data_IF_973154399401
#
_entry.id   IF_973154399401
#
_cell.length_a   1.000
_cell.length_b   1.000
_cell.length_c   1.000
_cell.angle_alpha   90.00
_cell.angle_beta   90.00
_cell.angle_gamma   90.00
#
_symmetry.space_group_name_H-M   'P 1'
#
loop_
_entity.id
_entity.type
_entity.pdbx_description
1 polymer ?
#
# COMPACT_ATOMS: atom_id res chain seq x y z
N UNK A 1 28.57 -2.38 -0.65
CA UNK A 1 27.80 -1.15 -1.07
C UNK A 1 26.97 -1.08 0.28
N UNK A 2 27.46 -0.63 1.66
CA UNK A 2 27.06 -0.60 2.95
C UNK A 2 26.29 0.70 3.24
N UNK A 3 25.60 1.86 2.49
CA UNK A 3 24.84 2.79 2.10
C UNK A 3 23.36 2.49 2.38
N UNK A 4 22.96 1.42 2.40
CA UNK A 4 22.09 0.86 2.65
C UNK A 4 21.10 0.29 3.44
N UNK A 5 21.47 0.13 4.25
CA UNK A 5 21.11 -0.46 5.95
C UNK A 5 20.27 0.33 6.72
N UNK A 6 19.07 0.18 6.55
CA UNK A 6 18.41 1.00 7.39
C UNK A 6 17.43 2.01 6.46
N UNK A 7 17.41 2.06 5.37
CA UNK A 7 16.73 3.54 4.17
C UNK A 7 15.44 2.18 4.38
N UNK A 8 14.22 2.75 3.54
CA UNK A 8 12.91 2.44 3.33
C UNK A 8 12.54 3.59 2.60
N UNK A 9 11.81 3.15 0.87
CA UNK A 9 11.09 3.76 0.59
C UNK A 9 9.79 3.30 0.17
N UNK A 10 8.63 4.58 0.63
CA UNK A 10 6.94 3.71 0.24
C UNK A 10 6.62 4.32 -1.00
N UNK A 11 6.07 4.10 -1.43
CA UNK A 11 5.03 4.11 -2.87
C UNK A 11 3.67 4.10 -2.42
N UNK A 12 2.94 5.43 -1.96
CA UNK A 12 1.25 4.94 -2.16
C UNK A 12 0.69 6.10 -3.02
N UNK A 13 -0.56 4.87 -3.88
CA UNK A 13 -1.18 5.44 -5.11
C UNK A 13 -2.17 4.67 -4.80
N UNK A 14 -3.53 5.78 -4.80
CA UNK A 14 -4.93 4.97 -5.33
C UNK A 14 -4.64 5.16 -7.20
N UNK A 15 -5.26 4.11 -7.41
CA UNK A 15 -5.29 3.49 -8.73
C UNK A 15 -6.59 3.46 -9.28
N UNK A 16 -7.78 3.80 -8.69
CA UNK A 16 -8.90 4.51 -9.07
C UNK A 16 -9.08 4.99 -10.51
N UNK A 17 -9.94 5.14 -11.23
CA UNK A 17 -10.46 5.49 -12.33
C UNK A 17 -11.19 4.43 -13.35
N UNK A 18 -12.37 3.79 -12.92
CA UNK A 18 -13.37 2.78 -13.27
C UNK A 18 -13.76 4.10 -14.72
N UNK A 19 -12.90 4.34 -15.80
CA UNK A 19 -13.12 5.01 -16.76
C UNK A 19 -11.95 4.38 -17.62
N UNK A 20 -12.10 3.58 -19.39
CA UNK A 20 -11.70 4.45 -20.33
C UNK A 20 -12.61 5.16 -20.52
N UNK A 21 -12.72 6.05 -20.24
CA UNK A 21 -13.65 7.56 -20.64
C UNK A 21 -13.05 8.20 -21.20
N UNK A 22 -13.50 8.15 -22.36
CA UNK A 22 -12.88 9.33 -23.87
C UNK A 22 -12.37 10.66 -23.11
N UNK A 23 -11.19 10.74 -23.26
CA UNK A 23 -10.15 10.53 -24.05
C UNK A 23 -8.97 9.41 -22.84
N UNK A 24 -9.68 8.55 -22.39
CA UNK A 24 -9.15 7.28 -21.02
C UNK A 24 -7.61 7.19 -21.86
N UNK A 25 -7.30 6.79 -20.41
CA UNK A 25 -5.72 6.35 -20.60
C UNK A 25 -5.99 4.99 -20.26
N UNK A 26 -5.54 3.98 -20.72
CA UNK A 26 -5.32 2.44 -20.44
C UNK A 26 -4.39 2.56 -19.15
N UNK A 27 -4.33 1.71 -18.45
CA UNK A 27 -3.99 0.77 -17.54
C UNK A 27 -2.27 0.38 -17.70
N UNK A 28 -1.84 0.32 -19.12
CA UNK A 28 -0.54 -0.03 -19.76
C UNK A 28 -0.22 0.91 -19.10
N UNK A 29 -0.25 2.38 -19.75
CA UNK A 29 -0.06 3.79 -19.91
C UNK A 29 0.37 4.61 -18.81
N UNK A 30 -0.56 4.34 -17.55
CA UNK A 30 -0.42 4.57 -16.51
C UNK A 30 0.25 3.82 -15.70
N UNK A 31 0.68 2.38 -15.95
CA UNK A 31 1.83 2.07 -15.20
C UNK A 31 3.08 1.77 -15.51
N UNK A 32 3.06 2.25 -16.85
CA UNK A 32 4.68 2.37 -17.53
C UNK A 32 4.70 4.21 -16.37
N UNK A 33 3.76 4.81 -16.76
CA UNK A 33 4.53 6.36 -16.19
C UNK A 33 4.70 6.32 -14.64
N UNK A 34 4.24 5.30 -13.80
CA UNK A 34 4.08 5.23 -12.36
C UNK A 34 5.86 4.17 -12.50
N UNK A 35 5.93 3.53 -13.55
CA UNK A 35 6.95 2.71 -13.02
C UNK A 35 8.20 3.31 -13.61
N UNK A 36 8.10 4.45 -14.87
CA UNK A 36 9.24 5.19 -15.01
C UNK A 36 9.24 6.16 -14.06
N UNK A 37 8.12 6.88 -13.56
CA UNK A 37 8.48 7.91 -12.20
C UNK A 37 9.03 6.96 -11.16
N UNK A 38 9.36 5.99 -11.15
CA UNK A 38 9.72 4.82 -10.24
C UNK A 38 11.54 4.95 -10.14
N UNK A 39 11.63 4.88 -11.84
CA UNK A 39 12.72 4.55 -12.53
C UNK A 39 13.84 5.33 -12.27
N UNK A 40 13.39 7.22 -12.72
CA UNK A 40 14.03 8.11 -11.89
C UNK A 40 14.57 8.39 -10.67
N UNK A 41 13.58 8.13 -9.83
CA UNK A 41 13.72 8.39 -8.15
C UNK A 41 14.48 6.67 -7.83
N UNK A 42 14.33 6.84 -6.61
CA UNK A 42 14.40 5.43 -6.14
C UNK A 42 13.27 4.24 -6.34
N UNK A 43 12.97 3.43 -6.35
CA UNK A 43 12.48 2.19 -6.77
C UNK A 43 12.13 1.95 -4.95
N UNK A 44 10.74 2.31 -5.16
CA UNK A 44 10.06 1.63 -3.97
C UNK A 44 10.68 0.77 -3.10
N UNK A 45 10.71 0.35 -1.98
CA UNK A 45 10.30 -0.80 -1.71
C UNK A 45 9.09 -1.34 -0.87
N UNK A 46 8.32 -0.74 -0.61
CA UNK A 46 6.70 -0.86 -0.55
C UNK A 46 5.80 -0.36 -1.66
N UNK A 47 4.98 -0.34 -2.13
CA UNK A 47 3.79 -0.40 -3.06
C UNK A 47 2.81 -0.40 -2.56
N UNK A 48 2.01 0.57 -1.83
CA UNK A 48 0.59 0.46 -1.75
C UNK A 48 -0.56 1.18 -2.61
N UNK A 49 -1.17 0.14 -2.86
CA UNK A 49 -2.09 0.65 -3.98
C UNK A 49 -3.66 0.46 -3.23
N UNK A 50 -4.41 1.62 -3.52
CA UNK A 50 -6.04 2.16 -3.55
C UNK A 50 -6.76 1.83 -4.46
N UNK A 51 -7.93 1.37 -4.87
CA UNK A 51 -9.10 1.28 -5.82
C UNK A 51 -8.62 0.26 -6.56
N UNK A 52 -7.73 -0.56 -6.64
CA UNK A 52 -7.10 -1.82 -7.59
C UNK A 52 -8.31 -2.49 -7.91
N UNK A 53 -8.72 -3.16 -8.93
CA UNK A 53 -9.82 -4.20 -9.52
C UNK A 53 -8.83 -5.46 -9.79
N UNK A 54 -9.26 -6.14 -8.46
CA UNK A 54 -8.76 -7.91 -8.66
C UNK A 54 -9.58 -8.37 -9.34
N UNK A 55 -10.15 -8.24 -10.23
CA UNK A 55 -11.51 -9.02 -11.39
C UNK A 55 -12.42 -8.05 -11.52
N UNK A 56 -13.18 -8.56 -13.11
CA UNK A 56 -14.12 -7.63 -13.92
C UNK A 56 -14.83 -8.32 -14.44
N UNK A 57 -16.39 -8.47 -14.21
CA UNK A 57 -17.20 -9.43 -14.85
C UNK A 57 -18.25 -8.63 -15.47
N UNK A 58 -18.23 -8.30 -16.83
CA UNK A 58 -18.69 -7.55 -17.77
C UNK A 58 -20.10 -8.63 -18.38
N UNK A 59 -21.12 -8.88 -18.19
CA UNK A 59 -21.76 -9.79 -19.14
C UNK A 59 -21.99 -9.66 -20.60
N UNK A 60 -21.91 -10.41 -21.43
CA UNK A 60 -22.20 -10.32 -23.02
C UNK A 60 -22.67 -8.98 -23.70
N UNK A 61 -23.67 -8.01 -22.73
CA UNK A 61 -23.86 -6.43 -23.50
C UNK A 61 -22.97 -5.56 -22.57
N UNK A 62 -22.34 -4.96 -23.88
CA UNK A 62 -22.09 -3.77 -23.38
C UNK A 62 -22.04 -2.49 -22.84
N UNK A 63 -23.19 -2.88 -21.91
CA UNK A 63 -24.08 -2.24 -20.79
C UNK A 63 -22.76 -1.79 -19.63
N UNK A 64 -21.79 -2.39 -19.43
CA UNK A 64 -20.58 -1.75 -18.02
C UNK A 64 -20.25 -0.64 -18.48
N UNK A 65 -20.93 0.35 -19.40
CA UNK A 65 -20.28 1.48 -19.72
C UNK A 65 -19.31 1.95 -21.50
N UNK A 66 -19.87 2.57 -22.68
CA UNK A 66 -19.07 2.48 -23.73
C UNK A 66 -17.37 2.87 -22.69
N UNK A 67 -16.56 1.77 -22.63
CA UNK A 67 -15.05 1.74 -22.04
C UNK A 67 -15.03 0.68 -21.95
N UNK A 68 -15.21 -0.60 -21.41
CA UNK A 68 -14.62 -1.58 -20.84
C UNK A 68 -14.53 -2.12 -22.03
N UNK A 69 -13.46 -2.39 -23.01
CA UNK A 69 -13.51 -3.21 -24.02
C UNK A 69 -13.14 -4.33 -23.84
N UNK A 70 -12.52 -4.95 -22.67
CA UNK A 70 -11.87 -6.22 -22.35
C UNK A 70 -12.28 -6.48 -20.80
N UNK A 71 -12.92 -7.26 -20.83
CA UNK A 71 -13.06 -8.11 -19.15
C UNK A 71 -11.50 -8.04 -18.48
N UNK A 72 -11.86 -7.40 -17.43
CA UNK A 72 -10.23 -7.66 -16.65
C UNK A 72 -10.07 -8.66 -16.09
N UNK A 73 -9.20 -9.78 -16.22
CA UNK A 73 -8.85 -10.56 -15.79
C UNK A 73 -8.58 -10.98 -14.32
N UNK A 74 -8.33 -12.01 -13.53
CA UNK A 74 -7.70 -11.87 -12.31
C UNK A 74 -6.58 -11.60 -12.51
N UNK A 75 -6.06 -9.95 -11.34
CA UNK A 75 -4.82 -9.43 -10.97
C UNK A 75 -4.20 -8.70 -12.00
N UNK A 76 -5.35 -8.91 -13.63
CA UNK A 76 -4.66 -7.47 -14.59
C UNK A 76 -4.27 -6.25 -14.35
N UNK A 77 -4.39 -5.94 -13.54
CA UNK A 77 -4.36 -4.75 -13.44
C UNK A 77 -2.91 -4.31 -12.34
N UNK A 78 -2.43 -5.34 -11.39
CA UNK A 78 -1.41 -5.74 -10.86
C UNK A 78 -0.29 -6.38 -11.56
N UNK A 79 -0.90 -6.86 -12.83
CA UNK A 79 0.41 -7.99 -13.83
C UNK A 79 0.95 -6.75 -14.47
N UNK A 80 0.00 -5.77 -14.95
CA UNK A 80 0.77 -4.71 -15.71
C UNK A 80 1.36 -3.95 -15.39
N UNK A 81 1.23 -3.51 -13.92
CA UNK A 81 2.07 -2.89 -13.30
C UNK A 81 3.22 -3.56 -12.56
N UNK A 82 3.27 -5.02 -12.28
CA UNK A 82 4.39 -5.82 -12.22
C UNK A 82 5.30 -5.32 -12.90
N UNK A 83 4.59 -6.04 -14.28
CA UNK A 83 5.73 -5.85 -15.50
C UNK A 83 6.54 -4.57 -16.18
N UNK A 84 5.22 -3.37 -15.96
CA UNK A 84 5.75 -2.04 -16.27
C UNK A 84 7.30 -1.83 -15.21
N UNK A 85 7.14 -1.92 -13.74
CA UNK A 85 7.77 -2.20 -12.79
C UNK A 85 9.44 -2.95 -12.95
N UNK A 86 9.22 -4.31 -13.74
CA UNK A 86 10.24 -4.89 -14.28
C UNK A 86 11.15 -4.14 -15.25
N UNK A 87 10.19 -3.80 -16.13
CA UNK A 87 11.09 -3.51 -17.12
C UNK A 87 11.75 -1.71 -17.18
N UNK A 88 11.20 -0.76 -15.97
CA UNK A 88 11.62 0.26 -16.18
C UNK A 88 12.58 0.12 -14.99
N UNK A 89 12.55 -0.72 -14.15
CA UNK A 89 13.77 -0.39 -12.89
C UNK A 89 14.33 -1.99 -12.72
N UNK A 90 14.23 -2.66 -13.62
CA UNK A 90 14.72 -4.19 -12.96
C UNK A 90 14.37 -4.40 -11.66
N UNK A 91 13.11 -4.47 -11.15
CA UNK A 91 12.57 -4.98 -9.76
C UNK A 91 11.80 -5.70 -10.32
N UNK A 92 11.59 -7.30 -10.06
CA UNK A 92 10.33 -7.83 -9.59
C UNK A 92 9.73 -8.15 -8.55
N UNK A 93 8.70 -7.08 -8.41
CA UNK A 93 8.00 -7.09 -6.68
C UNK A 93 6.91 -8.33 -6.98
N UNK A 94 6.96 -8.48 -5.60
CA UNK A 94 6.31 -9.53 -5.01
C UNK A 94 4.77 -8.74 -4.38
N UNK A 95 3.51 -9.61 -4.30
CA UNK A 95 1.88 -9.49 -3.89
C UNK A 95 1.90 -9.74 -2.69
N UNK A 96 2.23 -9.29 -1.62
CA UNK A 96 1.97 -9.37 -0.37
C UNK A 96 0.46 -9.74 -0.06
N UNK A 97 -0.43 -8.85 -0.71
CA UNK A 97 -1.94 -9.18 -0.49
C UNK A 97 -2.72 -8.54 -1.81
N UNK A 98 -3.65 -8.66 -1.81
CA UNK A 98 -4.95 -8.37 -2.97
C UNK A 98 -6.27 -8.49 -2.46
N UNK A 99 -6.75 -7.80 -1.27
CA UNK A 99 -8.07 -7.72 -0.47
C UNK A 99 -8.86 -7.13 -0.95
N UNK A 100 -10.34 -6.79 -1.26
CA UNK A 100 -11.04 -6.34 -1.13
C UNK A 100 -12.74 -6.78 -0.87
N UNK A 101 -13.56 -6.25 -2.00
CA UNK A 101 -15.21 -6.36 -1.73
C UNK A 101 -15.89 -7.00 -3.51
N UNK A 102 -16.73 -7.89 -3.10
CA UNK A 102 -17.04 -7.48 -4.71
C UNK A 102 -18.17 -6.30 -4.64
N UNK A 103 -18.56 -5.46 -5.47
CA UNK A 103 -19.10 -4.75 -5.77
C UNK A 103 -20.05 -4.72 -7.15
N UNK A 104 -21.23 -4.71 -6.98
CA UNK A 104 -22.14 -4.64 -8.88
C UNK A 104 -22.14 -3.13 -9.06
N UNK A 105 -22.12 -2.54 -10.13
CA UNK A 105 -22.03 -1.38 -10.59
C UNK A 105 -23.28 -1.18 -11.67
N UNK A 106 -23.19 -0.22 -12.52
CA UNK A 106 -24.77 -0.33 -13.61
C UNK A 106 -25.90 -0.62 -13.64
N UNK A 107 -26.45 -0.37 -14.80
CA UNK A 107 -27.99 -0.75 -14.80
C UNK A 107 -28.15 -2.31 -15.37
N UNK A 108 -27.03 -2.77 -15.38
CA UNK A 108 -26.86 -4.28 -15.58
C UNK A 108 -25.92 -4.69 -14.95
N UNK A 109 -26.17 -5.77 -14.19
CA UNK A 109 -25.51 -6.23 -13.00
C UNK A 109 -23.78 -6.44 -13.47
N UNK A 110 -23.12 -5.54 -13.25
CA UNK A 110 -21.42 -5.63 -13.85
C UNK A 110 -20.58 -5.67 -12.41
N UNK A 111 -19.78 -7.31 -12.57
CA UNK A 111 -19.56 -7.20 -11.23
C UNK A 111 -17.87 -7.35 -11.04
N UNK A 112 -17.13 -6.37 -10.27
CA UNK A 112 -15.78 -5.84 -9.30
C UNK A 112 -15.73 -6.39 -8.48
N UNK A 113 -14.21 -7.16 -8.39
CA UNK A 113 -13.83 -6.88 -6.79
C UNK A 113 -13.00 -5.77 -6.92
N UNK A 114 -13.60 -4.99 -5.85
CA UNK A 114 -12.82 -3.63 -5.60
C UNK A 114 -11.67 -3.86 -4.36
N UNK A 115 -10.37 -3.24 -4.61
CA UNK A 115 -9.77 -4.23 -3.70
C UNK A 115 -8.41 -3.05 -3.39
N UNK A 116 -7.53 -3.05 -2.35
CA UNK A 116 -6.49 -2.80 -1.59
C UNK A 116 -5.59 -4.07 -1.80
N UNK A 117 -4.10 -3.30 -2.62
CA UNK A 117 -3.13 -4.15 -2.70
C UNK A 117 -1.94 -3.79 -1.84
N UNK A 118 -0.71 -4.46 -1.25
CA UNK A 118 0.46 -4.15 -1.07
C UNK A 118 1.31 -4.96 -2.00
N UNK A 119 2.41 -4.42 -3.03
CA UNK A 119 3.36 -4.99 -3.43
C UNK A 119 5.13 -4.31 -2.47
N UNK A 120 5.90 -5.49 -2.64
CA UNK A 120 7.24 -5.06 -1.86
C UNK A 120 8.00 -5.55 -2.78
N UNK A 121 9.87 -4.89 -2.91
CA UNK A 121 10.89 -5.39 -3.30
C UNK A 121 11.10 -6.41 -2.55
N UNK A 122 11.63 -7.61 -3.31
CA UNK A 122 11.99 -9.06 -2.49
C UNK A 122 13.49 -9.04 -2.48
N UNK A 123 13.76 -8.28 -3.21
CA UNK A 123 14.93 -8.08 -2.88
C UNK A 123 16.00 -7.46 -1.56
N UNK A 124 14.90 -6.41 -1.04
CA UNK A 124 15.49 -5.81 0.15
C UNK A 124 14.48 -6.52 1.66
N UNK A 125 13.05 -7.18 1.54
CA UNK A 125 12.22 -6.62 2.10
C UNK A 125 11.38 -8.39 1.96
N UNK A 126 10.83 -9.16 3.06
CA UNK A 126 9.89 -10.16 3.16
C UNK A 126 9.00 -9.88 3.59
N UNK A 127 7.23 -11.10 3.00
CA UNK A 127 6.53 -10.72 3.99
C UNK A 127 6.32 -12.01 5.09
N UNK A 128 6.22 -11.08 6.35
CA UNK A 128 5.82 -11.79 7.39
C UNK A 128 4.67 -12.19 8.05
N UNK A 129 3.97 -11.69 7.21
CA UNK A 129 2.17 -12.38 7.52
C UNK A 129 1.39 -13.70 7.37
N UNK A 130 2.89 -14.53 7.26
CA UNK A 130 3.06 -15.94 6.65
C UNK A 130 2.26 -17.07 7.15
N UNK A 131 1.13 -16.51 8.32
CA UNK A 131 0.75 -17.49 8.88
C UNK A 131 -1.21 -16.93 8.38
N UNK A 132 -1.83 -17.68 7.24
CA UNK A 132 -2.89 -18.18 6.77
C UNK A 132 -3.64 -18.61 7.44
N UNK A 133 -3.23 -19.43 9.11
CA UNK A 133 -4.31 -20.29 9.96
C UNK A 133 -5.24 -19.26 10.01
N UNK A 134 -6.18 -19.89 10.52
CA UNK A 134 -7.57 -19.19 11.14
C UNK A 134 -7.83 -18.00 10.48
N UNK A 135 -7.08 -17.62 8.76
CA UNK A 135 -8.12 -16.52 7.64
C UNK A 135 -9.31 -17.02 7.32
N UNK A 136 -9.77 -15.98 7.45
CA UNK A 136 -11.08 -15.87 6.39
C UNK A 136 -10.83 -15.95 5.01
N UNK A 137 -12.06 -16.70 4.24
CA UNK A 137 -12.08 -16.59 2.57
C UNK A 137 -12.09 -15.01 2.14
N UNK A 138 -11.55 -15.04 1.36
CA UNK A 138 -11.48 -13.74 0.55
C UNK A 138 -12.41 -13.31 0.09
N UNK A 139 -13.87 -14.02 0.07
CA UNK A 139 -14.82 -13.27 0.20
C UNK A 139 -16.01 -13.64 1.63
N UNK A 140 -15.23 -14.00 2.32
CA UNK A 140 -16.03 -13.70 3.63
C UNK A 140 -16.86 -12.73 3.98
N UNK A 141 -18.26 -12.96 4.49
CA UNK A 141 -18.90 -11.96 5.51
C UNK A 141 -18.47 -11.51 6.41
N UNK A 142 -17.06 -11.23 6.75
CA UNK A 142 -17.02 -11.26 8.53
C UNK A 142 -16.65 -9.42 8.36
N UNK A 143 -17.04 -8.74 9.64
CA UNK A 143 -17.17 -7.85 9.93
C UNK A 143 -16.08 -7.19 11.24
N UNK A 144 -15.45 -5.96 11.43
CA UNK A 144 -14.24 -5.10 12.17
C UNK A 144 -13.14 -6.16 11.41
N UNK A 145 -12.10 -5.83 12.97
CA UNK A 145 -10.88 -6.35 12.30
C UNK A 145 -10.46 -8.01 12.24
N UNK A 146 -10.11 -8.09 11.15
CA UNK A 146 -9.93 -9.99 10.71
C UNK A 146 -9.10 -10.62 9.51
N UNK A 147 -8.49 -11.60 10.17
CA UNK A 147 -7.63 -12.17 8.97
C UNK A 147 -7.89 -12.70 8.17
N UNK A 148 -7.85 -11.95 6.99
CA UNK A 148 -8.49 -12.85 5.63
C UNK A 148 -7.58 -13.10 4.64
N UNK A 149 -7.59 -14.41 3.84
CA UNK A 149 -7.20 -14.46 2.67
C UNK A 149 -7.13 -13.81 1.24
N UNK A 150 -6.01 -13.21 0.10
CA UNK A 150 -6.16 -12.48 -0.90
C UNK A 150 -7.38 -13.65 -1.92
N UNK A 151 -7.91 -12.47 -2.84
CA UNK A 151 -8.13 -13.00 -4.32
C UNK A 151 -8.09 -13.89 -4.20
N UNK A 152 -8.10 -15.23 -4.97
CA UNK A 152 -7.66 -16.21 -5.44
C UNK A 152 -6.99 -16.39 -6.78
N UNK A 153 -6.17 -16.42 -7.75
CA UNK A 153 -5.87 -16.34 -8.83
C UNK A 153 -6.30 -17.31 -9.76
N UNK A 154 -7.34 -17.16 -10.16
CA UNK A 154 -8.44 -18.14 -10.96
C UNK A 154 -7.78 -17.78 -12.28
N UNK A 155 -7.30 -17.41 -13.24
CA UNK A 155 -6.74 -17.04 -14.30
C UNK A 155 -5.22 -17.29 -14.12
N UNK A 156 -4.51 -18.76 -14.25
CA UNK A 156 -3.08 -18.81 -14.22
C UNK A 156 -2.62 -17.80 -14.97
N UNK A 157 -1.62 -17.13 -14.67
CA UNK A 157 -0.63 -16.44 -15.39
C UNK A 157 -1.23 -15.46 -16.30
N UNK A 158 -1.10 -14.16 -15.56
CA UNK A 158 -1.97 -12.59 -16.79
C UNK A 158 -0.60 -12.50 -17.77
N UNK A 159 -0.88 -12.12 -18.88
CA UNK A 159 -0.38 -12.02 -20.14
C UNK A 159 1.59 -11.71 -19.81
N UNK A 160 1.88 -10.94 -18.42
CA UNK A 160 2.75 -10.34 -18.75
C UNK A 160 4.09 -11.01 -17.47
N UNK A 161 3.23 -11.58 -16.54
CA UNK A 161 4.19 -11.82 -14.97
C UNK A 161 3.74 -13.73 -14.71
N UNK A 162 4.96 -14.38 -14.46
CA UNK A 162 4.06 -15.49 -13.83
C UNK A 162 3.51 -14.79 -12.23
N UNK A 163 2.22 -14.63 -12.40
CA UNK A 163 1.83 -13.90 -11.20
C UNK A 163 1.51 -15.06 -9.78
N UNK A 164 1.52 -16.32 -10.33
CA UNK A 164 1.29 -17.30 -9.52
C UNK A 164 2.29 -17.71 -8.40
N UNK A 165 3.82 -16.93 -8.99
CA UNK A 165 5.17 -17.13 -8.10
C UNK A 165 5.15 -15.43 -7.69
N UNK A 166 4.30 -14.55 -7.79
CA UNK A 166 4.66 -13.38 -7.19
C UNK A 166 3.84 -13.27 -6.12
N UNK A 167 2.49 -13.82 -6.05
CA UNK A 167 1.85 -13.42 -4.70
C UNK A 167 2.28 -14.27 -3.57
N UNK A 168 2.54 -13.52 -2.77
CA UNK A 168 2.95 -14.43 -1.29
C UNK A 168 1.71 -15.02 -1.05
N UNK A 169 2.09 -16.18 0.08
CA UNK A 169 1.01 -16.79 0.99
C UNK A 169 0.76 -18.45 0.53
N UNK A 170 0.47 -19.12 1.35
CA UNK A 170 -0.21 -20.40 1.13
C UNK A 170 -0.69 -20.56 0.18
N UNK A 171 -1.02 -22.27 -0.73
CA UNK A 171 -1.87 -22.19 -1.28
C UNK A 171 -3.61 -22.25 -0.54
N UNK A 172 -4.36 -22.05 -1.50
CA UNK A 172 -5.69 -22.17 -0.81
C UNK A 172 -6.50 -22.86 -2.26
N UNK A 173 -8.18 -22.87 -1.54
CA UNK A 173 -9.01 -23.50 -2.79
C UNK A 173 -10.35 -23.03 -2.54
N UNK A 174 -10.22 -22.07 -2.11
CA UNK A 174 -11.55 -20.68 -1.55
C UNK A 174 -12.00 -20.70 -3.20
N UNK A 175 -11.52 -20.55 -4.24
CA UNK A 175 -12.20 -20.32 -5.60
C UNK A 175 -11.85 -21.17 -6.16
N UNK A 176 -12.49 -21.64 -7.43
CA UNK A 176 -11.90 -22.01 -9.21
C UNK A 176 -11.59 -23.66 -8.84
N UNK A 177 -11.82 -24.27 -7.73
CA UNK A 177 -11.31 -25.74 -7.41
C UNK A 177 -9.67 -25.94 -7.55
N UNK A 178 -8.87 -25.26 -7.13
CA UNK A 178 -7.39 -25.14 -7.71
C UNK A 178 -6.90 -24.54 -6.56
N UNK A 179 -5.32 -25.54 -6.11
CA UNK A 179 -4.20 -24.77 -5.87
C UNK A 179 -4.20 -23.21 -6.19
N UNK A 180 -4.56 -22.13 -5.27
CA UNK A 180 -3.91 -21.07 -6.05
C UNK A 180 -3.00 -20.15 -4.37
N UNK A 181 -1.93 -19.48 -5.16
CA UNK A 181 -1.49 -18.52 -3.57
C UNK A 181 -2.27 -17.40 -3.21
N UNK A 182 -2.38 -17.52 -2.16
CA UNK A 182 -2.96 -16.21 -1.29
C UNK A 182 -1.97 -15.49 -0.19
N UNK A 183 -1.69 -14.19 -0.14
CA UNK A 183 -1.73 -14.01 0.92
C UNK A 183 -2.21 -13.35 2.12
N UNK A 184 -2.39 -13.62 3.42
CA UNK A 184 -2.96 -13.34 4.37
C UNK A 184 -2.88 -11.98 4.57
N UNK A 185 -3.88 -11.20 4.85
CA UNK A 185 -3.40 -9.61 5.39
C UNK A 185 -4.91 -9.84 6.74
N UNK A 186 -4.39 -8.51 7.53
CA UNK A 186 -5.39 -8.38 8.51
C UNK A 186 -5.89 -7.16 8.20
N UNK A 187 -7.14 -7.26 8.14
CA UNK A 187 -8.56 -6.73 7.06
C UNK A 187 -9.17 -5.73 8.08
N UNK A 188 -10.11 -4.37 7.89
CA UNK A 188 -11.31 -4.29 8.61
C UNK A 188 -12.00 -3.79 7.98
N UNK A 189 -13.67 -4.55 7.81
CA UNK A 189 -14.80 -3.66 7.67
C UNK A 189 -15.82 -3.75 8.14
N UNK A 190 -16.16 -2.09 7.78
CA UNK A 190 -17.01 -1.39 8.64
C UNK A 190 -19.04 -2.38 8.48
N UNK A 191 -19.56 -2.10 8.96
CA UNK A 191 -20.72 -2.79 9.20
C UNK A 191 -21.60 -2.60 7.98
N UNK A 192 -21.69 -1.84 6.87
CA UNK A 192 -21.96 -1.38 6.04
C UNK A 192 -21.39 -0.93 4.64
N UNK A 193 -20.16 -1.38 4.50
CA UNK A 193 -18.76 -1.01 3.51
C UNK A 193 -17.98 -2.10 3.39
N UNK A 194 -17.40 -1.57 2.65
CA UNK A 194 -15.61 -2.32 2.18
C UNK A 194 -14.76 -2.40 2.77
N UNK A 195 -13.84 -3.14 2.66
CA UNK A 195 -12.38 -2.60 3.60
C UNK A 195 -12.00 -1.36 3.38
N UNK A 196 -11.56 -0.96 4.77
CA UNK A 196 -11.45 0.38 5.34
C UNK A 196 -10.45 0.03 5.10
N UNK A 197 -9.29 -1.11 5.26
CA UNK A 197 -8.03 -0.47 6.01
C UNK A 197 -7.45 -2.47 5.93
N UNK A 198 -6.35 -2.27 5.44
CA UNK A 198 -5.59 -3.92 5.54
C UNK A 198 -4.11 -3.60 6.69
N UNK A 199 -3.66 -4.48 7.06
CA UNK A 199 -2.54 -4.57 7.12
C UNK A 199 -1.20 -5.28 7.09
N UNK A 200 -0.38 -5.63 6.26
CA UNK A 200 0.42 -6.56 6.29
C UNK A 200 2.19 -6.15 7.34
N UNK A 201 2.58 -7.60 7.59
CA UNK A 201 4.00 -7.28 8.10
C UNK A 201 4.90 -7.70 7.58
N UNK A 202 6.46 -6.70 7.04
CA UNK A 202 7.27 -7.33 6.48
C UNK A 202 8.50 -6.65 6.77
N UNK A 203 9.58 -7.51 6.60
CA UNK A 203 10.86 -7.49 7.61
C UNK A 203 12.00 -7.32 6.78
N UNK A 204 13.00 -6.45 6.77
CA UNK A 204 14.54 -6.82 6.02
C UNK A 204 14.84 -8.21 5.49
N UNK A 205 15.44 -7.68 4.47
CA UNK A 205 16.05 -9.59 4.30
C UNK A 205 17.37 -9.49 4.79
N UNK A 206 18.43 -8.65 4.69
CA UNK A 206 19.15 -8.10 5.48
C UNK A 206 19.36 -8.29 7.48
N UNK A 207 18.14 -7.88 7.34
CA UNK A 207 17.87 -7.86 8.77
C UNK A 207 16.45 -8.40 8.93
N UNK A 208 16.51 -9.65 9.59
CA UNK A 208 15.08 -10.47 9.96
C UNK A 208 14.12 -9.39 11.04
N UNK A 209 15.08 -9.17 12.04
CA UNK A 209 14.33 -8.87 13.32
C UNK A 209 14.25 -7.01 13.13
N UNK A 210 14.53 -6.39 11.84
CA UNK A 210 13.63 -4.96 11.81
C UNK A 210 12.59 -5.62 11.12
N UNK A 211 11.78 -5.27 11.59
CA UNK A 211 9.87 -5.60 11.25
C UNK A 211 9.62 -4.21 10.92
N UNK A 212 8.26 -4.09 9.77
CA UNK A 212 7.77 -3.14 9.21
C UNK A 212 6.27 -3.62 9.40
N UNK A 213 5.61 -2.80 10.32
CA UNK A 213 4.46 -2.92 10.47
C UNK A 213 3.61 -2.17 9.58
N UNK A 214 3.05 -1.95 9.00
CA UNK A 214 2.25 -1.09 7.35
C UNK A 214 1.06 -1.22 7.34
N UNK A 215 0.02 -0.46 7.41
CA UNK A 215 -1.22 -0.47 7.24
C UNK A 215 -1.34 0.29 5.67
N UNK A 216 -2.33 0.13 5.30
CA UNK A 216 -2.97 0.29 3.69
C UNK A 216 -4.54 0.69 4.09
N UNK A 217 -4.42 1.69 3.89
CA UNK A 217 -6.05 2.73 4.36
C UNK A 217 -6.67 3.53 3.22
N UNK A 218 -8.00 2.70 3.09
CA UNK A 218 -8.93 3.28 1.73
C UNK A 218 -10.40 3.91 2.62
N UNK A 219 -10.94 5.17 2.55
CA UNK A 219 -12.10 5.31 3.59
C UNK A 219 -12.94 4.64 2.43
N UNK A 220 -13.95 4.86 2.52
CA UNK A 220 -15.60 4.49 1.76
C UNK A 220 -15.54 6.22 0.96
N UNK A 221 -16.08 6.76 0.07
CA UNK A 221 -16.19 7.62 -0.21
C UNK A 221 -17.40 8.46 0.80
N UNK A 222 -17.35 9.16 1.04
CA UNK A 222 -18.72 10.03 2.13
C UNK A 222 -18.94 9.72 3.16
N UNK A 223 -17.85 8.40 3.68
CA UNK A 223 -18.08 7.28 4.87
C UNK A 223 -16.83 8.00 5.97
N UNK A 224 -16.65 8.68 5.71
CA UNK A 224 -14.60 8.68 6.70
C UNK A 224 -15.14 8.75 8.22
N UNK A 225 -16.28 9.38 8.51
CA UNK A 225 -16.58 9.59 10.24
C UNK A 225 -17.25 7.90 10.45
N UNK A 226 -17.77 6.92 9.55
CA UNK A 226 -17.98 5.73 9.73
C UNK A 226 -17.10 5.01 9.94
N UNK A 227 -15.85 5.01 8.86
CA UNK A 227 -15.05 4.28 9.02
C UNK A 227 -13.80 4.36 9.42
N UNK A 228 -13.62 5.67 9.92
CA UNK A 228 -12.18 5.86 10.78
C UNK A 228 -12.13 4.81 12.32
N UNK A 229 -13.64 4.83 13.02
CA UNK A 229 -13.16 4.20 14.27
C UNK A 229 -13.24 2.70 14.08
N UNK A 230 -13.67 1.90 13.29
CA UNK A 230 -13.11 0.87 12.66
C UNK A 230 -11.45 0.67 12.27
N UNK A 231 -10.86 1.86 11.51
CA UNK A 231 -9.89 1.43 10.86
C UNK A 231 -8.73 1.97 12.39
N UNK A 232 -9.30 2.71 13.03
CA UNK A 232 -8.56 2.80 14.76
C UNK A 232 -8.47 1.31 15.63
N UNK A 233 -9.42 0.95 15.35
CA UNK A 233 -9.70 -0.48 15.69
C UNK A 233 -8.60 -1.57 15.37
N UNK A 234 -8.50 -1.41 14.06
CA UNK A 234 -7.63 -2.30 13.16
C UNK A 234 -5.88 -1.77 14.10
N UNK A 235 -5.79 -0.88 13.83
CA UNK A 235 -4.52 -0.01 14.47
C UNK A 235 -4.22 -1.13 15.83
N UNK A 236 -5.48 -1.22 16.73
CA UNK A 236 -5.47 -1.15 18.31
C UNK A 236 -5.59 -2.93 17.77
N UNK A 237 -6.20 -3.48 17.44
CA UNK A 237 -6.67 -4.76 16.90
C UNK A 237 -4.94 -5.73 16.84
N UNK A 238 -4.20 -5.03 15.61
CA UNK A 238 -3.13 -5.91 15.42
C UNK A 238 -2.00 -5.25 16.31
N UNK A 239 -1.99 -4.49 17.05
CA UNK A 239 -1.26 -3.50 18.21
C UNK A 239 0.44 -3.37 17.91
N UNK A 240 0.93 -2.97 19.04
CA UNK A 240 2.13 -3.34 18.71
C UNK A 240 3.14 -4.10 18.53
N UNK A 241 2.58 -5.22 18.08
CA UNK A 241 2.86 -6.81 18.02
C UNK A 241 4.37 -6.39 17.67
N UNK A 242 5.32 -6.86 18.68
CA UNK A 242 7.20 -7.22 18.16
C UNK A 242 7.88 -6.27 18.32
N UNK A 243 7.26 -5.11 18.79
CA UNK A 243 8.24 -3.87 19.24
C UNK A 243 8.78 -4.14 20.95
N UNK A 244 9.43 -4.87 21.62
CA UNK A 244 9.94 -4.67 22.47
C UNK A 244 10.51 -3.27 23.10
N UNK A 245 10.16 -2.61 24.30
CA UNK A 245 10.69 -1.30 24.82
C UNK A 245 12.04 -0.78 24.07
N UNK A 246 12.82 -1.50 24.10
CA UNK A 246 13.89 -1.36 23.77
C UNK A 246 14.54 -1.60 22.30
N UNK A 247 14.11 -1.85 21.14
CA UNK A 247 14.52 -2.55 19.99
C UNK A 247 14.03 -0.90 19.10
N UNK A 248 15.20 -0.45 18.11
CA UNK A 248 15.32 0.77 17.69
C UNK A 248 14.57 0.67 15.79
N UNK A 249 13.45 0.27 15.97
CA UNK A 249 12.54 -0.21 14.90
C UNK A 249 11.93 0.82 13.98
N UNK A 250 11.64 0.35 12.75
CA UNK A 250 10.96 1.21 12.42
C UNK A 250 9.38 1.39 12.52
N UNK A 251 8.89 2.62 13.23
CA UNK A 251 8.00 3.35 13.14
C UNK A 251 6.71 2.49 12.69
N UNK A 252 5.39 2.35 12.82
CA UNK A 252 4.54 1.65 12.33
C UNK A 252 3.92 2.36 11.21
N UNK A 253 3.58 2.14 9.91
CA UNK A 253 3.99 3.12 8.89
C UNK A 253 2.00 2.78 8.09
N UNK A 254 1.42 3.74 7.99
CA UNK A 254 0.27 4.03 7.57
C UNK A 254 0.38 5.19 6.49
N UNK A 255 -0.54 4.09 5.12
CA UNK A 255 0.18 4.97 4.17
C UNK A 255 -1.62 4.89 3.54
N UNK A 256 -2.41 5.72 2.85
CA UNK A 256 -3.64 5.66 2.46
C UNK A 256 -4.55 6.82 1.75
N UNK A 257 -5.31 6.28 1.17
CA UNK A 257 -6.11 7.72 0.95
C UNK A 257 -7.52 7.83 1.83
N UNK A 258 -7.68 8.92 2.45
CA UNK A 258 -8.23 8.89 3.29
C UNK A 258 -9.41 9.92 2.84
N UNK A 259 -9.44 10.43 1.93
CA UNK A 259 -10.82 10.83 1.40
C UNK A 259 -10.88 12.40 2.25
N UNK A 260 -11.82 12.47 2.66
CA UNK A 260 -12.01 14.11 3.09
C UNK A 260 -11.14 14.01 4.82
N UNK A 261 -11.00 13.50 4.96
CA UNK A 261 -9.86 13.38 6.24
C UNK A 261 -8.69 13.78 5.83
N UNK A 262 -7.67 14.73 6.59
CA UNK A 262 -6.41 15.13 6.74
C UNK A 262 -5.81 13.33 7.74
N UNK A 263 -5.02 13.35 7.60
CA UNK A 263 -4.09 12.47 8.42
C UNK A 263 -4.04 13.06 10.00
N UNK A 264 -4.07 14.42 9.99
CA UNK A 264 -3.66 14.77 11.70
C UNK A 264 -5.19 14.92 11.75
N UNK A 265 -6.20 14.83 11.42
CA UNK A 265 -7.95 15.02 11.47
C UNK A 265 -8.34 13.51 12.55
N UNK A 266 -7.77 12.09 11.04
CA UNK A 266 -8.04 11.44 11.23
C UNK A 266 -6.95 10.50 12.52
N UNK A 267 -5.56 10.42 12.53
CA UNK A 267 -4.89 9.93 13.32
C UNK A 267 -3.76 11.02 13.77
N UNK A 268 -4.44 11.70 15.13
CA UNK A 268 -3.90 12.46 15.49
C UNK A 268 -2.29 11.91 16.08
N UNK A 269 -2.07 10.90 16.33
CA UNK A 269 -1.07 9.87 16.67
C UNK A 269 0.24 9.34 15.60
N UNK A 270 -0.44 9.79 14.64
CA UNK A 270 0.93 9.65 13.78
C UNK A 270 1.18 10.96 12.97
N UNK A 271 2.35 11.14 12.73
CA UNK A 271 3.27 12.19 12.35
C UNK A 271 3.22 12.16 10.85
N UNK A 272 2.62 13.27 10.30
CA UNK A 272 2.50 13.47 8.81
C UNK A 272 4.45 13.16 8.16
N UNK A 273 4.31 12.60 7.43
CA UNK A 273 5.22 12.40 6.88
C UNK A 273 5.99 13.08 5.91
N UNK A 274 5.07 13.49 4.92
CA UNK A 274 5.28 14.77 3.71
C UNK A 274 4.13 16.08 4.02
N UNK A 275 4.48 17.30 4.32
CA UNK A 275 3.04 17.60 4.34
C UNK A 275 2.69 18.44 2.84
N UNK A 276 1.65 17.91 2.73
CA UNK A 276 1.05 17.92 1.68
C UNK A 276 1.37 19.17 1.15
N UNK A 277 1.75 20.08 -0.23
CA UNK A 277 1.36 21.31 -0.68
C UNK A 277 -0.26 22.10 -0.80
N UNK A 278 -0.97 21.12 -1.21
CA UNK A 278 -2.60 20.83 -1.27
C UNK A 278 -2.61 20.76 0.04
N UNK A 279 -3.95 21.20 0.83
CA UNK A 279 -4.85 20.97 1.94
C UNK A 279 -5.09 19.95 1.65
N UNK A 280 -6.13 19.93 0.45
CA UNK A 280 -7.18 18.56 -0.22
C UNK A 280 -6.16 17.54 -0.40
N UNK A 281 -5.28 17.34 -0.31
CA UNK A 281 -4.32 16.33 -0.78
C UNK A 281 -4.66 14.84 0.33
N UNK A 282 -5.51 14.11 -0.50
CA UNK A 282 -6.32 12.68 0.68
C UNK A 282 -5.38 11.76 0.81
N UNK A 283 -4.41 11.55 -0.41
CA UNK A 283 -3.63 10.63 -0.27
C UNK A 283 -2.19 10.73 0.90
N UNK A 284 -1.64 9.89 1.76
CA UNK A 284 -0.91 10.39 2.62
C UNK A 284 -0.06 9.27 3.21
N UNK A 285 0.96 9.76 4.13
CA UNK A 285 1.84 8.83 4.39
C UNK A 285 2.35 9.37 5.97
N UNK A 286 1.74 8.26 7.14
CA UNK A 286 1.84 8.92 7.99
C UNK A 286 2.81 7.59 9.09
N UNK A 287 3.66 8.23 9.69
CA UNK A 287 4.66 7.94 10.80
C UNK A 287 4.22 7.68 12.38
N UNK A 288 4.32 6.59 12.50
CA UNK A 288 4.20 6.36 14.18
C UNK A 288 2.68 6.07 14.60
N UNK A 289 2.68 5.25 15.95
CA UNK A 289 1.31 5.70 16.71
C UNK A 289 1.36 6.11 17.90
N UNK A 290 1.20 7.22 18.30
CA UNK A 290 1.81 7.91 19.84
C UNK A 290 0.93 6.75 21.33
N UNK A 291 -0.50 6.56 21.18
CA UNK A 291 -1.33 6.06 22.53
C UNK A 291 -0.54 4.93 23.02
N UNK A 292 0.44 4.02 22.32
CA UNK A 292 1.14 2.60 22.29
C UNK A 292 2.72 2.88 21.92
N UNK A 293 2.68 3.51 21.16
CA UNK A 293 4.41 3.71 20.83
C UNK A 293 4.66 4.80 20.66
N UNK A 294 5.78 6.16 21.44
CA UNK A 294 5.63 7.27 20.93
C UNK A 294 6.43 7.66 20.22
N UNK A 295 6.08 8.60 19.63
CA UNK A 295 7.05 8.48 18.19
C UNK A 295 8.29 9.42 18.16
N UNK A 296 8.59 9.90 19.63
CA UNK A 296 9.48 10.21 19.91
C UNK A 296 11.06 9.01 20.30
N UNK A 297 10.14 7.94 20.72
CA UNK A 297 11.38 6.95 20.41
C UNK A 297 11.62 6.30 19.47
N UNK A 298 11.58 6.59 17.94
CA UNK A 298 12.04 6.18 16.78
C UNK A 298 12.97 7.04 16.01
N UNK A 299 13.86 6.77 15.85
CA UNK A 299 14.97 7.82 15.27
C UNK A 299 15.17 7.25 13.71
N UNK A 300 13.89 7.14 13.30
CA UNK A 300 13.87 7.08 11.74
C UNK A 300 13.54 8.10 11.52
N UNK A 301 13.52 8.87 10.29
CA UNK A 301 13.63 10.26 9.74
C UNK A 301 12.93 10.31 8.08
N UNK A 302 12.04 10.82 7.91
CA UNK A 302 11.93 11.00 6.66
C UNK A 302 13.25 12.12 5.46
N UNK A 303 13.37 11.02 5.05
CA UNK A 303 14.97 11.74 4.17
C UNK A 303 14.55 12.26 2.84
N UNK A 304 13.47 11.86 2.22
CA UNK A 304 13.42 12.25 0.55
C UNK A 304 11.47 12.24 0.51
N UNK A 305 11.10 13.15 -0.06
CA UNK A 305 9.46 13.17 -0.19
C UNK A 305 9.25 14.03 -1.49
N UNK A 306 8.51 12.94 -2.45
CA UNK A 306 8.61 13.81 -3.93
C UNK A 306 6.42 12.78 -3.73
N UNK A 307 5.60 14.47 -3.93
CA UNK A 307 4.22 13.85 -4.51
C UNK A 307 5.04 13.68 -6.16
N UNK A 308 4.06 12.60 -6.51
CA UNK A 308 4.77 12.12 -8.32
C UNK A 308 4.04 13.14 -8.76
N UNK A 309 5.05 13.66 -9.67
CA UNK A 309 4.69 15.21 -10.38
C UNK A 309 3.62 14.88 -11.40
N UNK A 310 3.13 15.38 -11.89
CA UNK A 310 2.24 15.34 -13.16
C UNK A 310 0.16 14.93 -12.67
N UNK A 311 0.49 14.90 -11.69
CA UNK A 311 -0.93 14.93 -11.14
C UNK A 311 -1.34 16.60 -10.93
N UNK A 312 -1.87 17.30 -11.75
CA UNK A 312 -2.87 18.66 -11.22
C UNK A 312 -3.43 18.37 -10.40
N UNK A 313 -3.48 19.22 -9.54
CA UNK A 313 -3.56 19.17 -7.69
C UNK A 313 -5.20 20.32 -7.99
N UNK A 314 -6.24 19.55 -7.26
CA UNK A 314 -7.29 20.26 -6.88
C UNK A 314 -8.17 20.46 -7.64
N UNK A 315 -9.53 19.68 -7.56
CA UNK A 315 -10.91 20.12 -6.78
C UNK A 315 -10.50 19.74 -5.64
N UNK A 316 -10.38 17.84 -5.79
CA UNK A 316 -9.46 16.94 -5.32
C UNK A 316 -8.39 16.22 -5.86
N UNK A 317 -7.87 16.32 -7.55
CA UNK A 317 -6.73 15.68 -7.96
C UNK A 317 -7.35 15.58 -9.64
N UNK A 318 -7.66 17.19 -10.13
CA UNK A 318 -7.78 17.38 -11.31
C UNK A 318 -6.77 17.59 -12.78
N UNK A 319 -6.60 16.27 -13.01
CA UNK A 319 -5.49 16.25 -14.36
C UNK A 319 -6.35 16.48 -15.73
N UNK A 320 -5.02 17.23 -16.19
CA UNK A 320 -5.23 16.94 -17.91
C UNK A 320 -4.94 15.35 -18.07
N UNK A 321 -6.24 14.62 -18.61
CA UNK A 321 -5.33 12.81 -18.84
C UNK A 321 -4.41 12.62 -19.44
N UNK A 322 -3.84 13.36 -20.27
CA UNK A 322 -2.58 12.96 -21.13
C UNK A 322 -0.94 13.46 -20.53
N UNK A 323 -1.31 13.97 -19.35
CA UNK A 323 -0.03 14.17 -18.35
C UNK A 323 -0.29 12.88 -17.17
N UNK A 324 -1.47 12.33 -16.43
CA UNK A 324 -1.77 11.84 -15.30
C UNK A 324 -1.00 10.61 -15.14
N UNK A 325 -0.13 10.41 -14.06
CA UNK A 325 0.56 9.24 -13.79
C UNK A 325 -0.31 8.11 -13.39
N UNK A 326 -1.67 8.73 -12.37
CA UNK A 326 -2.40 8.11 -11.93
C UNK A 326 -3.53 8.73 -12.37
N UNK A 327 -5.15 8.50 -12.52
CA UNK A 327 -6.51 9.41 -12.14
C UNK A 327 -6.36 10.10 -11.08
N UNK A 328 -5.95 9.56 -9.52
CA UNK A 328 -6.02 10.05 -8.45
C UNK A 328 -4.67 10.09 -7.60
N UNK A 329 -4.76 10.30 -6.17
CA UNK A 329 -3.28 11.14 -5.75
C UNK A 329 -2.46 9.79 -5.48
N UNK A 330 -1.06 10.19 -5.45
CA UNK A 330 0.32 9.62 -5.20
C UNK A 330 1.17 9.72 -3.94
N UNK A 331 1.57 9.46 -3.50
CA UNK A 331 3.04 9.65 -2.59
C UNK A 331 3.94 9.23 -2.62
N UNK A 332 4.85 9.58 -2.31
CA UNK A 332 6.35 8.47 -2.46
C UNK A 332 6.87 9.43 -0.85
N UNK A 333 7.70 8.11 -0.75
CA UNK A 333 8.44 8.89 1.23
C UNK A 333 9.60 8.04 1.13
N UNK A 334 10.71 8.64 0.84
CA UNK A 334 12.10 7.68 1.89
C UNK A 334 12.35 8.33 3.04
N UNK A 335 12.45 7.25 3.44
CA UNK A 335 12.74 6.93 5.51
C UNK A 335 13.84 6.47 5.42
N UNK A 336 14.81 7.32 6.34
CA UNK A 336 16.23 6.45 7.28
C UNK A 336 15.89 6.42 8.58
N UNK A 337 16.67 5.68 8.74
CA UNK A 337 17.10 5.45 10.52
C UNK A 337 18.41 5.69 10.95
N UNK A 338 18.40 6.90 11.46
CA UNK A 338 19.81 7.43 11.69
C UNK A 338 20.50 6.49 12.91
N UNK A 339 21.29 6.06 12.44
CA UNK A 339 22.46 5.59 13.66
C UNK A 339 22.84 6.63 14.49
N UNK A 340 21.68 6.74 15.91
CA UNK A 340 21.96 7.46 16.87
C UNK A 340 23.51 7.18 17.62
N UNK A 341 24.20 7.65 17.53
CA UNK A 341 25.57 7.79 18.61
C UNK A 341 25.33 6.32 19.49
N UNK A 342 26.30 5.21 19.45
CA UNK A 342 26.87 4.54 20.67
C UNK A 342 27.13 5.71 21.72
N UNK A 343 25.93 5.77 22.65
CA UNK A 343 26.28 6.28 23.43
C UNK A 343 27.75 5.36 24.60
N UNK A 344 28.65 5.55 23.85
CA UNK A 344 29.94 5.65 24.51
C UNK A 344 30.63 7.00 24.08
N UNK A 345 30.77 8.06 24.83
CA UNK A 345 31.66 9.20 24.92
C UNK A 345 32.67 9.07 24.56
N UNK A 346 33.54 8.58 23.47
CA UNK A 346 34.88 8.71 23.24
C UNK A 346 35.55 10.20 23.49
N UNK A 347 35.27 10.68 24.74
CA UNK A 347 35.65 11.89 25.28
C UNK A 347 37.49 11.62 24.91
N UNK A 348 37.81 11.97 23.78
CA UNK A 348 38.80 12.22 23.33
C UNK A 348 38.73 13.61 22.54
N UNK A 349 38.92 14.89 22.59
CA UNK A 349 39.56 15.78 22.14
C UNK A 349 39.22 17.46 23.18
N UNK A 350 40.12 17.82 23.67
CA UNK A 350 40.49 19.21 23.76
C UNK A 350 40.46 19.10 25.22
N UNK A 351 41.39 19.25 26.13
CA UNK A 351 41.41 19.86 27.75
C UNK A 351 42.80 19.88 26.99
N UNK A 352 42.70 21.26 25.83
CA UNK A 352 43.72 22.06 25.32
C UNK A 352 43.38 23.56 25.64
N UNK A 353 43.51 24.26 26.59
CA UNK A 353 42.93 25.81 26.76
C UNK A 353 42.57 26.12 27.55
N UNK A 354 42.84 25.43 29.42
CA UNK A 354 42.44 26.62 30.56
C UNK A 354 43.09 26.09 31.09
N UNK A 355 44.91 26.41 31.33
CA UNK A 355 45.52 26.35 31.96
C UNK A 355 46.45 27.12 31.24
N UNK A 356 46.12 28.58 31.65
CA UNK A 356 47.11 29.75 31.62
C UNK A 356 46.70 31.12 32.38
#
# INVERSE_FOLDING_TARGET
MPDKLGKLSVLSVNVAGIGDTPPGISWETRADRIARWAQQHTPPDIVALQEVYGWLFTPPIRSCGRGFGVSAGDYDQIDILLAAFRNATGVTYRVAYLTGSELSFGVIPCQIYHAQSVLYNPGRLVNRSDDATGSFAHDADVRGPHRRRSLPLCNRGTRLMPLETLIDGPLQTDKCGRGTPSGPATVVIPENGHIAGSFVRLAFTSDPTKVINFFNIHFNAGKAERDLPVVRELIRHVGPIGHDASSLYYPPLLAGDLNELSLAQAFPDFKMAHKPEDPEEVVMIGIGATESVPAARYRARVTQTATIPDLPQGVSCPGKPETLISDHCGVFVGIARFPGETGVATAISAISGLLR
#
